data_IF_218510956482
#
_entry.id   IF_218510956482
#
_cell.length_a   1.000
_cell.length_b   1.000
_cell.length_c   1.000
_cell.angle_alpha   90.00
_cell.angle_beta   90.00
_cell.angle_gamma   90.00
#
_symmetry.space_group_name_H-M   'P 1'
#
loop_
_entity.id
_entity.type
_entity.pdbx_description
1 polymer ?
#
# COMPACT_ATOMS: atom_id res chain seq x y z
N UNK A 1 1.97 -12.82 13.80
CA UNK A 1 0.44 -12.58 13.69
C UNK A 1 0.68 -12.66 12.15
N UNK A 2 -0.58 -13.38 11.56
CA UNK A 2 -0.83 -13.58 10.35
C UNK A 2 -0.89 -11.66 9.73
N UNK A 3 -0.57 -11.43 8.23
CA UNK A 3 -0.45 -10.61 7.70
C UNK A 3 -1.63 -10.24 7.12
N UNK A 4 -2.99 -10.86 7.18
CA UNK A 4 -4.38 -10.71 6.98
C UNK A 4 -4.85 -9.55 8.17
N UNK A 5 -4.68 -9.88 9.49
CA UNK A 5 -5.05 -9.41 10.24
C UNK A 5 -4.38 -8.55 10.99
N UNK A 6 -2.88 -8.35 10.33
CA UNK A 6 -2.28 -7.04 11.14
C UNK A 6 -2.93 -5.63 10.47
N UNK A 7 -2.84 -4.61 11.69
CA UNK A 7 -3.08 -3.31 11.68
C UNK A 7 -1.63 -2.81 11.33
N UNK A 8 -2.12 -1.33 11.05
CA UNK A 8 -0.73 -0.43 11.05
C UNK A 8 0.00 -0.08 12.26
N UNK A 9 -0.48 0.05 13.53
CA UNK A 9 -0.12 0.36 14.71
C UNK A 9 0.67 -1.38 14.91
N UNK A 10 0.56 -2.33 14.20
CA UNK A 10 1.01 -3.50 14.72
C UNK A 10 2.52 -3.32 13.66
N UNK A 11 2.87 -2.49 12.67
CA UNK A 11 3.97 -2.33 12.37
C UNK A 11 4.39 -0.94 12.49
N UNK A 12 4.07 -0.52 13.55
CA UNK A 12 4.74 0.91 14.53
C UNK A 12 4.66 2.17 13.68
N UNK A 13 3.44 1.89 12.85
CA UNK A 13 2.92 3.42 12.32
C UNK A 13 1.49 4.06 13.23
N UNK A 14 2.33 5.20 13.46
CA UNK A 14 1.17 5.77 14.40
C UNK A 14 -0.13 6.15 14.04
N UNK A 15 -1.27 6.37 14.83
CA UNK A 15 -2.60 6.47 14.12
C UNK A 15 -2.76 7.61 13.72
N UNK A 16 -2.52 8.84 13.91
CA UNK A 16 -2.38 10.59 13.64
C UNK A 16 -1.64 10.30 12.17
N UNK A 17 -0.74 9.34 11.93
CA UNK A 17 0.23 8.98 10.73
C UNK A 17 -0.91 8.36 9.18
N UNK A 18 -1.52 8.13 9.80
CA UNK A 18 -2.38 7.24 8.96
C UNK A 18 -2.85 7.63 7.58
N UNK A 19 -3.76 8.79 8.39
CA UNK A 19 -4.40 9.74 7.25
C UNK A 19 -3.54 10.80 6.06
N UNK A 20 -2.44 11.40 6.94
CA UNK A 20 -1.34 11.50 6.11
C UNK A 20 -0.61 10.45 4.98
N UNK A 21 -0.36 9.43 5.35
CA UNK A 21 0.15 8.41 4.71
C UNK A 21 -1.02 7.85 3.08
N UNK A 22 -2.13 8.00 3.84
CA UNK A 22 -2.84 7.66 2.62
C UNK A 22 -2.93 9.11 1.47
N UNK A 23 -3.03 10.20 1.64
CA UNK A 23 -2.69 11.11 1.31
C UNK A 23 -1.48 11.39 0.55
N UNK A 24 -0.42 10.71 1.04
CA UNK A 24 0.80 11.16 0.66
C UNK A 24 1.30 9.83 -0.76
N UNK A 25 0.42 8.48 -0.60
CA UNK A 25 0.16 7.90 -1.47
C UNK A 25 -0.69 8.13 -2.34
N UNK A 26 -1.31 9.33 -2.79
CA UNK A 26 -1.66 9.39 -3.52
C UNK A 26 -1.08 10.63 -4.74
N UNK A 27 -0.38 11.65 -3.41
CA UNK A 27 0.07 12.63 -4.16
C UNK A 27 1.56 12.65 -4.43
N UNK A 28 1.80 11.16 -5.09
CA UNK A 28 3.64 10.93 -5.22
C UNK A 28 4.25 11.75 -6.40
N UNK A 29 5.44 12.35 -6.28
CA UNK A 29 6.17 12.50 -7.36
C UNK A 29 7.10 11.21 -7.97
N UNK A 30 8.13 11.62 -8.81
CA UNK A 30 8.67 10.42 -9.75
C UNK A 30 9.32 9.45 -9.01
N UNK A 31 10.03 9.88 -7.76
CA UNK A 31 10.92 9.67 -7.08
C UNK A 31 10.57 8.45 -6.17
N UNK A 32 9.20 8.90 -5.23
CA UNK A 32 8.67 8.56 -4.30
C UNK A 32 8.08 6.94 -4.39
N UNK A 33 7.37 7.79 -6.07
CA UNK A 33 6.54 6.26 -6.49
C UNK A 33 7.72 5.22 -6.45
N UNK A 34 8.64 5.74 -7.30
CA UNK A 34 9.73 4.28 -6.73
C UNK A 34 10.13 3.55 -5.73
N UNK A 35 9.99 4.68 -4.66
CA UNK A 35 10.07 4.23 -3.15
C UNK A 35 8.75 3.29 -3.03
N UNK A 36 7.54 3.87 -3.15
CA UNK A 36 6.43 3.04 -2.92
C UNK A 36 6.27 1.21 -3.85
N UNK A 37 6.98 1.50 -5.00
CA UNK A 37 6.79 0.49 -5.65
C UNK A 37 8.11 -0.46 -5.04
N UNK A 38 8.93 0.01 -5.21
CA UNK A 38 9.74 -1.35 -4.72
C UNK A 38 9.43 -1.53 -3.28
N UNK A 39 8.93 -1.03 -2.24
CA UNK A 39 8.05 -1.41 -1.05
C UNK A 39 6.99 -2.10 -1.40
N UNK A 40 6.32 -2.79 -3.06
CA UNK A 40 5.30 -3.26 -3.06
C UNK A 40 5.82 -4.69 -3.83
N UNK A 41 6.88 -4.62 -4.22
CA UNK A 41 7.99 -5.31 -4.79
C UNK A 41 8.53 -6.50 -3.37
N UNK A 42 8.99 -6.06 -2.67
CA UNK A 42 9.55 -6.41 -1.26
C UNK A 42 8.49 -7.41 -0.65
N UNK A 43 7.31 -6.74 -0.51
CA UNK A 43 6.52 -7.35 0.80
C UNK A 43 5.26 -7.85 0.16
N UNK A 44 4.92 -7.76 -0.79
CA UNK A 44 3.95 -8.24 -2.12
C UNK A 44 3.86 -8.84 -2.86
N UNK A 45 5.52 -10.11 -3.12
CA UNK A 45 5.50 -10.46 -4.64
C UNK A 45 4.58 -11.22 -4.81
N UNK A 46 4.04 -10.87 -6.33
CA UNK A 46 3.25 -11.39 -7.39
C UNK A 46 1.91 -10.59 -6.81
N UNK A 47 1.93 -9.42 -6.33
CA UNK A 47 0.67 -8.66 -5.91
C UNK A 47 1.06 -7.08 -6.46
N UNK A 48 2.27 -7.04 -6.71
CA UNK A 48 3.29 -5.80 -6.51
C UNK A 48 2.82 -4.50 -7.08
N UNK A 49 2.44 -4.70 -8.13
CA UNK A 49 1.35 -3.81 -9.45
C UNK A 49 0.20 -3.32 -9.02
N UNK A 50 -1.18 -4.18 -8.50
CA UNK A 50 -2.17 -4.61 -8.14
C UNK A 50 -2.40 -3.39 -6.49
N UNK A 51 -1.27 -3.64 -5.55
CA UNK A 51 -1.17 -2.94 -4.39
C UNK A 51 -0.38 -2.08 -4.89
N UNK A 52 0.38 -1.52 -5.80
CA UNK A 52 0.84 -0.05 -5.77
C UNK A 52 -0.28 0.37 -6.70
N UNK A 53 -0.93 -0.06 -7.31
CA UNK A 53 -2.22 0.68 -8.14
C UNK A 53 -3.22 1.22 -7.15
N UNK A 54 -3.84 -0.06 -6.47
CA UNK A 54 -4.55 0.58 -5.12
C UNK A 54 -4.02 1.34 -4.29
N UNK A 55 -2.84 1.63 -3.56
CA UNK A 55 -2.15 3.31 -3.02
C UNK A 55 -2.03 4.02 -3.53
N UNK A 56 -2.00 3.99 -5.07
CA UNK A 56 -1.93 5.50 -5.42
C UNK A 56 -2.72 5.70 -6.46
N UNK A 57 -4.04 4.98 -6.41
CA UNK A 57 -5.44 5.28 -7.03
C UNK A 57 -5.98 6.90 -6.57
N UNK A 58 -6.03 8.10 -6.93
CA UNK A 58 -7.05 8.94 -7.15
C UNK A 58 -8.09 8.78 -6.29
N UNK A 59 -8.93 8.53 -7.08
CA UNK A 59 -10.14 7.63 -6.57
C UNK A 59 -10.73 6.92 -5.99
N UNK A 60 -10.55 6.52 -4.89
CA UNK A 60 -11.05 5.75 -3.99
C UNK A 60 -11.53 5.02 -4.19
N UNK A 61 -12.56 4.66 -5.05
CA UNK A 61 -13.43 4.16 -5.87
C UNK A 61 -12.90 2.96 -6.86
N UNK A 62 -11.80 3.65 -6.56
CA UNK A 62 -10.74 2.82 -8.10
C UNK A 62 -9.61 1.56 -7.06
N UNK A 63 -9.62 1.99 -5.87
CA UNK A 63 -8.71 1.49 -4.95
C UNK A 63 -9.51 0.05 -4.65
N UNK A 64 -10.34 -0.25 -4.43
CA UNK A 64 -10.64 -1.45 -3.88
C UNK A 64 -10.35 -2.74 -5.10
N UNK A 65 -10.22 -3.61 -4.29
CA UNK A 65 -10.08 -4.94 -4.56
C UNK A 65 -11.34 -5.34 -5.65
N UNK A 66 -12.52 -5.27 -5.85
CA UNK A 66 -13.32 -5.74 -6.57
C UNK A 66 -13.06 -4.39 -7.43
N UNK A 67 -13.23 -3.22 -7.55
CA UNK A 67 -12.76 -2.56 -8.23
C UNK A 67 -11.62 -2.35 -9.57
N UNK A 68 -10.58 -3.27 -8.99
CA UNK A 68 -9.34 -4.01 -9.58
C UNK A 68 -9.84 -4.70 -10.65
N UNK A 69 -10.58 -6.06 -9.80
CA UNK A 69 -10.72 -6.71 -10.65
C UNK A 69 -11.84 -6.42 -12.20
N UNK A 70 -12.96 -5.49 -11.56
CA UNK A 70 -13.65 -4.81 -12.83
C UNK A 70 -13.41 -4.37 -13.62
N UNK A 71 -11.70 -4.10 -13.77
CA UNK A 71 -10.67 -2.98 -14.76
C UNK A 71 -9.80 -4.15 -15.16
N UNK A 72 -10.55 -5.94 -14.93
CA UNK A 72 -9.40 -6.52 -15.32
C UNK A 72 -8.21 -6.92 -14.91
N UNK A 73 -7.87 -6.56 -13.75
CA UNK A 73 -6.26 -6.57 -12.75
C UNK A 73 -6.57 -8.68 -12.54
N UNK A 74 -5.92 -9.46 -12.91
CA UNK A 74 -5.93 -11.00 -11.99
C UNK A 74 -5.11 -10.55 -10.70
N UNK A 75 -5.54 -10.58 -9.33
CA UNK A 75 -5.39 -10.69 -8.12
C UNK A 75 -4.89 -11.89 -7.87
N UNK A 76 -3.97 -12.98 -7.70
CA UNK A 76 -3.41 -13.80 -7.08
C UNK A 76 -3.98 -14.71 -5.30
N UNK A 77 -4.72 -13.60 -5.30
CA UNK A 77 -5.19 -13.76 -3.51
C UNK A 77 -6.33 -13.25 -3.12
N UNK A 78 -7.15 -13.96 -2.13
CA UNK A 78 -8.28 -13.04 -1.32
C UNK A 78 -8.38 -11.51 -1.13
N UNK A 79 -9.67 -11.32 -0.90
CA UNK A 79 -9.85 -9.99 -0.35
C UNK A 79 -8.90 -9.49 1.28
N UNK A 80 -9.06 -10.86 1.76
CA UNK A 80 -8.67 -10.30 3.34
C UNK A 80 -7.38 -9.89 3.29
N UNK A 81 -6.25 -10.61 2.08
CA UNK A 81 -5.35 -10.86 2.32
C UNK A 81 -4.44 -9.59 1.22
N UNK A 82 -5.24 -9.86 0.18
CA UNK A 82 -4.99 -8.39 -0.62
C UNK A 82 -4.87 -6.92 0.43
N UNK A 83 -6.25 -7.28 1.46
CA UNK A 83 -5.88 -5.73 2.27
C UNK A 83 -4.76 -5.89 3.56
N UNK A 84 -4.56 -6.94 3.74
CA UNK A 84 -3.39 -7.19 4.50
C UNK A 84 -2.15 -6.95 4.15
N UNK A 85 -1.54 -7.47 2.81
CA UNK A 85 -0.92 -6.65 1.94
C UNK A 85 -0.37 -5.65 1.69
N UNK A 86 -1.57 -4.70 1.55
CA UNK A 86 -1.79 -3.27 1.32
C UNK A 86 -1.47 -2.43 2.65
N UNK A 87 -2.03 -2.75 3.44
CA UNK A 87 -1.31 -2.47 4.65
C UNK A 87 0.14 -2.43 5.25
N UNK A 88 0.48 -3.82 4.77
CA UNK A 88 2.00 -4.37 4.75
C UNK A 88 3.17 -3.16 3.83
N UNK A 89 2.83 -3.22 2.65
CA UNK A 89 3.54 -2.37 1.98
C UNK A 89 3.39 -0.88 2.18
N UNK A 90 2.06 -0.44 2.59
CA UNK A 90 1.96 0.94 3.53
C UNK A 90 3.06 1.21 4.61
N UNK A 91 3.37 0.56 5.28
CA UNK A 91 3.76 0.38 6.59
C UNK A 91 4.92 0.24 6.28
N UNK A 92 5.75 -0.22 5.49
CA UNK A 92 7.25 -0.56 4.80
C UNK A 92 7.50 1.07 4.15
N UNK A 93 6.41 1.40 3.31
CA UNK A 93 6.55 2.49 3.02
C UNK A 93 6.91 3.73 3.56
N UNK A 94 6.20 3.93 4.84
CA UNK A 94 6.08 5.08 6.30
C UNK A 94 7.90 5.42 6.66
N UNK A 95 8.12 3.86 6.99
CA UNK A 95 9.26 3.18 7.41
C UNK A 95 10.66 3.71 6.15
N UNK A 96 10.37 3.94 5.18
CA UNK A 96 11.46 4.49 4.03
C UNK A 96 11.42 5.60 4.06
N UNK A 97 10.35 6.81 4.22
CA UNK A 97 10.32 7.45 4.32
C UNK A 97 11.13 8.12 5.48
N UNK A 98 10.57 7.66 6.58
CA UNK A 98 11.56 7.89 8.17
C UNK A 98 12.92 7.93 7.62
N UNK A 99 13.05 7.03 7.31
CA UNK A 99 14.76 6.27 7.06
C UNK A 99 15.56 7.36 6.38
N UNK A 100 14.51 7.68 4.88
CA UNK A 100 15.29 8.68 4.30
C UNK A 100 14.83 10.49 4.54
N UNK A 101 14.19 10.93 5.28
CA UNK A 101 14.20 12.12 5.73
C UNK A 101 12.96 12.75 4.98
N UNK A 102 12.06 11.59 4.44
CA UNK A 102 10.93 12.36 3.21
C UNK A 102 9.69 12.41 3.92
N UNK A 103 9.38 12.21 5.29
CA UNK A 103 8.35 12.09 6.33
C UNK A 103 8.02 13.58 6.70
#
# INVERSE_FOLDING_TARGET
MRTRDAKLSDYDVPKEDEARLDEYCKKLDSDIRFILFSCAISKAPGMELVIYESLTAKDPKEAGYYSLLRRGRDIPAKTDDFYGYRRKVKAEFYHRLKLYDLW
#
